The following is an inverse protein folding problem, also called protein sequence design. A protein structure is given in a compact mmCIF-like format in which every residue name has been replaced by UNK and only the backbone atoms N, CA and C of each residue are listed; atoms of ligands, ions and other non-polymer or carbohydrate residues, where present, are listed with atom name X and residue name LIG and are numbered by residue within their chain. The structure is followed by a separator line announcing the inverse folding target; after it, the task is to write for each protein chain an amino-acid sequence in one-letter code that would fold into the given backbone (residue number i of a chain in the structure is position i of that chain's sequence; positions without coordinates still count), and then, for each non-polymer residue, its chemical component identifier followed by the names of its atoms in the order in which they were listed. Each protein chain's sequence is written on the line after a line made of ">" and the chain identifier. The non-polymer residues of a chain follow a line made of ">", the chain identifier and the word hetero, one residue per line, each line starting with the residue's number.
data_IF_198601441704
#
_entry.id   IF_198601441704
#
_cell.length_a   1.000
_cell.length_b   1.000
_cell.length_c   1.000
_cell.angle_alpha   90.00
_cell.angle_beta   90.00
_cell.angle_gamma   90.00
#
_symmetry.space_group_name_H-M   'P 1'
#
loop_
_entity.id
_entity.type
_entity.pdbx_description
1 polymer ?
#
# COMPACT_ATOMS: atom_id res chain seq x y z
N UNK A 1 5.65 0.48 26.31
CA UNK A 1 6.93 0.98 25.69
C UNK A 1 6.57 1.48 24.26
N UNK A 2 6.53 -0.12 23.20
CA UNK A 2 6.79 0.35 22.04
C UNK A 2 5.15 1.07 21.37
N UNK A 3 4.54 1.80 21.77
CA UNK A 3 3.41 2.80 21.11
C UNK A 3 3.56 4.31 21.09
N UNK A 4 4.34 4.89 21.99
CA UNK A 4 4.71 6.25 22.06
C UNK A 4 6.06 6.67 21.06
N UNK A 5 6.85 5.36 20.43
CA UNK A 5 7.94 5.44 19.32
C UNK A 5 7.29 5.30 18.15
N UNK A 6 5.82 5.10 18.07
CA UNK A 6 5.52 4.80 16.47
C UNK A 6 4.32 6.08 16.37
N UNK A 7 3.90 6.86 17.41
CA UNK A 7 3.09 7.95 17.28
C UNK A 7 3.64 9.22 17.19
N UNK A 8 5.21 9.66 17.53
CA UNK A 8 6.06 10.29 17.00
C UNK A 8 6.55 10.15 15.65
N UNK A 9 7.01 8.90 15.34
CA UNK A 9 7.40 8.15 14.33
C UNK A 9 6.77 8.55 12.77
N UNK A 10 5.44 8.43 13.28
CA UNK A 10 4.47 8.60 11.83
C UNK A 10 3.92 9.74 11.54
N UNK A 11 3.92 10.78 12.87
CA UNK A 11 3.52 12.42 12.81
C UNK A 11 5.09 13.09 12.00
N UNK A 12 6.18 12.79 12.68
CA UNK A 12 7.15 12.99 12.03
C UNK A 12 8.11 12.12 10.82
N UNK A 13 7.46 11.09 10.67
CA UNK A 13 7.74 11.05 8.97
C UNK A 13 6.50 11.84 8.24
N UNK A 14 5.51 12.01 8.53
CA UNK A 14 4.68 13.03 7.58
C UNK A 14 5.20 14.31 7.41
N UNK A 15 5.16 14.73 9.03
CA UNK A 15 5.65 16.33 8.92
C UNK A 15 7.40 16.46 8.36
N UNK A 16 8.06 15.74 8.15
CA UNK A 16 9.42 15.38 7.07
C UNK A 16 9.32 15.35 5.63
N UNK A 17 8.06 14.17 5.65
CA UNK A 17 7.78 14.49 4.03
C UNK A 17 7.14 16.03 4.00
N UNK A 18 6.43 16.38 4.47
CA UNK A 18 5.99 17.23 4.59
C UNK A 18 6.35 19.16 4.81
N UNK A 19 7.22 18.64 5.37
CA UNK A 19 8.67 20.10 5.70
C UNK A 19 9.53 20.28 4.80
N UNK A 20 9.89 19.47 3.83
CA UNK A 20 10.31 18.84 2.34
C UNK A 20 9.74 19.97 1.51
N UNK A 21 8.17 19.36 1.48
CA UNK A 21 7.61 20.27 0.27
C UNK A 21 7.50 21.99 0.64
N UNK A 22 8.90 22.31 0.59
CA UNK A 22 9.02 23.81 0.16
C UNK A 22 10.20 23.67 -1.06
N UNK A 23 9.48 24.09 -2.53
CA UNK A 23 10.31 24.42 -4.00
C UNK A 23 11.12 23.78 -4.47
N UNK A 24 11.37 22.56 -5.06
CA UNK A 24 11.96 22.84 -6.18
C UNK A 24 12.25 21.02 -6.79
N UNK A 25 12.60 21.09 -7.90
CA UNK A 25 12.74 19.45 -8.31
C UNK A 25 13.84 18.20 -8.20
N UNK A 26 14.26 19.18 -6.73
CA UNK A 26 15.47 18.60 -6.32
C UNK A 26 15.00 17.84 -5.20
N UNK A 27 13.95 17.43 -4.37
CA UNK A 27 13.39 17.15 -3.61
C UNK A 27 12.69 15.92 -3.44
N UNK A 28 12.31 15.50 -4.65
CA UNK A 28 11.98 14.20 -5.23
C UNK A 28 13.17 13.43 -5.36
N UNK A 29 14.44 13.49 -5.95
CA UNK A 29 15.68 12.99 -5.99
C UNK A 29 16.04 12.73 -4.62
N UNK A 30 15.84 13.51 -3.12
CA UNK A 30 16.24 12.93 -1.72
C UNK A 30 15.34 11.48 -1.12
N UNK A 31 14.04 11.40 -1.75
CA UNK A 31 13.15 10.90 -0.79
C UNK A 31 12.96 9.59 -1.85
N UNK A 32 13.13 8.72 -1.47
CA UNK A 32 13.36 7.37 -2.37
C UNK A 32 12.21 7.04 -3.36
N UNK A 33 12.05 6.03 -3.97
CA UNK A 33 11.31 6.11 -4.86
C UNK A 33 9.73 5.78 -4.29
N UNK A 34 8.45 6.59 -4.32
CA UNK A 34 7.09 6.27 -4.33
C UNK A 34 7.00 4.16 -4.10
N UNK A 35 7.65 3.59 -4.62
CA UNK A 35 7.30 1.95 -4.99
C UNK A 35 8.29 1.51 -3.54
N UNK A 36 9.48 1.92 -3.36
CA UNK A 36 10.26 2.05 -2.40
C UNK A 36 9.04 1.88 -0.76
N UNK A 37 8.67 3.13 -0.77
CA UNK A 37 7.86 3.82 -0.14
C UNK A 37 6.75 2.43 0.66
N UNK A 38 6.03 2.23 -1.14
CA UNK A 38 5.02 1.33 -0.64
C UNK A 38 5.64 -0.27 0.12
N UNK A 39 6.67 -0.36 -0.18
CA UNK A 39 7.38 -1.72 0.21
C UNK A 39 7.37 -1.38 1.84
N UNK A 40 8.03 -0.23 2.30
CA UNK A 40 8.39 -0.18 3.72
C UNK A 40 6.86 -0.17 4.58
N UNK A 41 6.62 1.01 4.13
CA UNK A 41 5.02 1.37 5.09
C UNK A 41 4.19 2.12 4.14
N UNK A 42 3.36 1.23 3.86
CA UNK A 42 1.93 0.99 2.59
C UNK A 42 0.85 1.94 3.13
N UNK A 43 0.97 2.30 4.30
CA UNK A 43 -0.29 3.32 5.08
C UNK A 43 0.61 4.70 4.34
N UNK A 44 1.59 5.17 4.80
CA UNK A 44 2.29 6.42 4.29
C UNK A 44 2.16 6.58 2.90
N UNK A 45 2.76 5.03 2.20
CA UNK A 45 2.60 5.61 0.57
C UNK A 45 0.64 6.11 0.17
N UNK A 46 0.29 5.16 0.80
CA UNK A 46 -1.28 5.37 0.25
C UNK A 46 -2.08 6.75 0.35
N UNK A 47 -1.47 7.64 1.71
CA UNK A 47 -1.70 8.80 2.42
C UNK A 47 -0.87 9.59 1.21
N UNK A 48 0.46 9.50 0.82
CA UNK A 48 1.35 10.38 0.12
C UNK A 48 0.19 10.32 -1.42
N UNK A 49 0.00 9.03 -1.81
CA UNK A 49 -0.55 9.38 -3.09
C UNK A 49 -1.67 9.99 -3.56
N UNK A 50 -2.69 10.09 -1.89
CA UNK A 50 -4.07 10.30 -1.69
C UNK A 50 -3.82 11.87 -1.20
N UNK A 51 -2.62 12.95 -1.49
CA UNK A 51 -2.06 13.71 -0.79
C UNK A 51 -2.86 14.01 0.59
N UNK A 52 -2.77 13.04 1.30
CA UNK A 52 -3.40 13.28 3.21
C UNK A 52 -1.82 13.86 3.58
N UNK A 53 -2.47 14.70 4.06
CA UNK A 53 -1.78 15.98 4.51
C UNK A 53 -1.17 15.59 6.35
N UNK A 54 -2.24 15.32 7.11
CA UNK A 54 -2.43 15.13 7.87
C UNK A 54 -3.73 13.63 8.31
N UNK A 55 -3.58 13.54 9.55
CA UNK A 55 -4.08 11.75 9.98
C UNK A 55 -4.01 12.16 11.79
N UNK A 56 -4.96 11.65 12.53
CA UNK A 56 -4.94 11.49 13.62
C UNK A 56 -4.60 10.31 13.94
N UNK A 57 -4.03 9.74 14.84
CA UNK A 57 -3.67 8.64 15.28
C UNK A 57 -4.86 7.42 15.68
N UNK A 58 -5.84 7.94 16.34
CA UNK A 58 -7.11 6.89 15.88
C UNK A 58 -7.18 6.73 14.39
N UNK A 59 -7.70 7.52 13.55
CA UNK A 59 -7.65 7.47 12.26
C UNK A 59 -6.67 6.20 11.61
N UNK A 60 -5.21 6.45 11.95
CA UNK A 60 -4.08 5.60 11.65
C UNK A 60 -4.45 4.27 12.08
N UNK A 61 -4.58 4.04 13.39
CA UNK A 61 -4.39 2.53 14.04
C UNK A 61 -5.60 2.25 13.11
N UNK A 62 -7.02 2.71 13.17
CA UNK A 62 -7.77 1.86 12.41
C UNK A 62 -7.35 1.38 10.66
N UNK A 63 -6.82 2.87 9.74
CA UNK A 63 -6.56 2.30 8.55
C UNK A 63 -4.95 1.08 8.70
N UNK A 64 -4.48 1.10 9.56
CA UNK A 64 -3.75 0.02 10.18
C UNK A 64 -3.99 -1.56 9.67
N UNK A 65 -5.51 -1.44 10.67
CA UNK A 65 -5.86 -2.96 11.03
C UNK A 65 -6.46 -3.07 9.93
N UNK A 66 -6.79 -2.32 8.38
CA UNK A 66 -7.43 -2.46 7.33
C UNK A 66 -6.48 -3.06 6.10
N UNK A 67 -5.20 -2.23 6.68
CA UNK A 67 -4.10 -2.55 6.00
C UNK A 67 -3.71 -4.46 6.37
N UNK A 68 -3.95 -4.74 7.22
CA UNK A 68 -3.11 -5.77 7.97
C UNK A 68 -4.27 -6.93 7.33
N UNK A 69 -5.64 -6.26 7.75
CA UNK A 69 -6.89 -7.24 7.41
C UNK A 69 -6.80 -7.57 5.31
N UNK A 70 -6.26 -6.74 4.89
CA UNK A 70 -6.08 -6.72 3.34
C UNK A 70 -4.64 -7.99 3.61
N UNK A 71 -3.53 -7.58 3.80
CA UNK A 71 -2.44 -8.61 3.94
C UNK A 71 -2.70 -10.19 3.90
N UNK A 72 -3.57 -10.15 5.30
CA UNK A 72 -4.46 -11.50 5.65
C UNK A 72 -5.28 -12.10 4.42
N UNK A 73 -5.94 -11.17 3.58
CA UNK A 73 -6.80 -11.82 2.99
C UNK A 73 -5.64 -12.27 1.15
N UNK A 74 -5.08 -11.35 1.07
CA UNK A 74 -4.04 -11.77 -0.02
C UNK A 74 -2.91 -13.06 0.56
N UNK A 75 -2.79 -13.22 1.61
CA UNK A 75 -2.43 -14.26 1.72
C UNK A 75 -3.12 -15.62 1.58
N UNK A 76 -4.36 -15.56 1.69
CA UNK A 76 -5.35 -16.75 2.40
C UNK A 76 -6.10 -16.73 0.34
N UNK A 77 -5.65 -15.71 -0.29
CA UNK A 77 -6.47 -15.96 -1.93
C UNK A 77 -5.35 -16.44 -2.63
N UNK A 78 -3.63 -16.12 -1.98
CA UNK A 78 -2.38 -16.90 -2.71
C UNK A 78 -2.52 -18.31 -2.25
N UNK A 79 -2.63 -18.92 -1.40
CA UNK A 79 -2.46 -19.80 -1.03
C UNK A 79 -3.57 -21.05 -1.35
N UNK A 80 -5.11 -20.72 -1.44
CA UNK A 80 -6.01 -20.92 -1.92
C UNK A 80 -6.31 -21.52 -3.63
N UNK A 81 -5.33 -20.07 -4.04
CA UNK A 81 -5.58 -20.24 -5.95
C UNK A 81 -4.72 -21.46 -6.18
N UNK A 82 -5.59 -22.21 -7.18
CA UNK A 82 -4.38 -23.22 -8.32
C UNK A 82 -4.20 -22.50 -9.64
N UNK A 83 -4.68 -21.16 -9.70
CA UNK A 83 -3.91 -20.56 -10.62
C UNK A 83 -2.93 -19.75 -10.77
N UNK A 84 -2.55 -19.29 -9.01
CA UNK A 84 -1.51 -18.47 -8.75
C UNK A 84 -0.31 -19.19 -8.59
N UNK A 85 1.46 -18.99 -9.08
CA UNK A 85 2.10 -20.00 -9.41
C UNK A 85 2.34 -20.63 -8.03
N UNK A 86 2.73 -21.62 -7.89
CA UNK A 86 3.07 -22.74 -6.71
C UNK A 86 3.78 -22.12 -5.90
N UNK A 87 5.68 -21.21 -6.78
CA UNK A 87 6.23 -20.80 -6.15
C UNK A 87 6.08 -19.50 -4.80
N UNK A 88 4.88 -18.90 -5.11
CA UNK A 88 4.20 -17.72 -4.32
C UNK A 88 3.63 -18.67 -2.59
N UNK A 89 3.51 -19.88 -2.97
CA UNK A 89 2.93 -20.23 -1.81
C UNK A 89 4.60 -20.78 -0.69
N UNK A 90 5.35 -21.44 -1.14
CA UNK A 90 6.90 -21.31 -1.07
C UNK A 90 7.27 -19.96 -0.37
N UNK A 91 7.05 -18.86 -0.95
CA UNK A 91 7.99 -17.89 -0.37
C UNK A 91 6.93 -17.13 0.70
N UNK A 92 5.61 -17.41 0.68
CA UNK A 92 4.69 -17.00 1.87
C UNK A 92 4.96 -17.98 3.07
N UNK A 93 5.78 -19.23 3.21
CA UNK A 93 6.17 -19.56 4.43
C UNK A 93 7.39 -18.88 5.31
N UNK A 94 7.94 -17.71 4.32
CA UNK A 94 9.08 -16.99 4.76
C UNK A 94 7.95 -15.65 4.97
N UNK A 95 8.52 -15.21 6.38
CA UNK A 95 8.23 -14.26 6.94
C UNK A 95 8.13 -13.03 6.75
N UNK A 96 9.56 -12.53 5.88
CA UNK A 96 9.85 -11.27 5.11
C UNK A 96 9.25 -11.50 3.59
N UNK A 97 9.32 -12.62 2.86
CA UNK A 97 8.95 -12.50 1.47
C UNK A 97 7.21 -12.25 1.60
N UNK A 98 6.44 -12.71 2.49
CA UNK A 98 5.01 -12.91 2.75
C UNK A 98 4.62 -11.34 2.98
N UNK A 99 5.46 -10.49 4.04
CA UNK A 99 5.56 -9.16 4.24
C UNK A 99 5.53 -8.99 2.85
N UNK A 100 6.50 -8.83 1.97
CA UNK A 100 6.96 -8.10 1.32
C UNK A 100 6.13 -8.02 -0.53
N UNK A 101 5.29 -9.34 -0.17
CA UNK A 101 4.73 -10.03 -1.53
C UNK A 101 3.54 -8.97 -0.98
N UNK A 102 3.19 -9.01 0.39
CA UNK A 102 1.33 -8.49 0.51
C UNK A 102 1.77 -7.15 0.27
N UNK A 103 2.93 -5.96 0.45
CA UNK A 103 3.11 -4.74 0.37
C UNK A 103 2.99 -4.43 -1.21
N UNK A 104 3.99 -5.49 -1.91
CA UNK A 104 3.84 -5.01 -3.29
C UNK A 104 2.53 -5.28 -4.20
N UNK A 105 1.03 -6.47 -3.70
CA UNK A 105 0.38 -6.76 -3.77
C UNK A 105 -0.88 -5.46 -3.42
N UNK A 106 -0.63 -4.59 -2.49
CA UNK A 106 -1.05 -3.62 -2.00
C UNK A 106 -0.94 -2.44 -2.87
N UNK A 107 0.67 -2.20 -3.33
CA UNK A 107 1.34 -1.39 -3.84
C UNK A 107 0.37 -1.31 -5.54
N UNK A 108 0.43 -2.36 -5.85
CA UNK A 108 0.28 -2.45 -7.84
C UNK A 108 -1.56 -2.37 -7.26
N UNK A 109 -2.28 -2.82 -6.34
CA UNK A 109 -3.43 -3.00 -6.04
C UNK A 109 -3.82 -1.15 -6.07
N UNK A 110 -3.28 -0.44 -4.83
CA UNK A 110 -3.79 0.97 -4.87
C UNK A 110 -3.55 1.70 -6.37
N UNK A 111 -2.33 1.42 -7.40
CA UNK A 111 -1.52 2.33 -8.20
C UNK A 111 -2.80 1.73 -9.33
N UNK A 112 -3.80 0.36 -9.47
CA UNK A 112 -4.71 0.39 -10.40
C UNK A 112 -5.90 1.06 -9.90
N UNK A 113 -6.33 1.19 -8.67
CA UNK A 113 -7.76 1.73 -8.73
C UNK A 113 -7.40 3.35 -8.76
N UNK A 114 -6.33 3.59 -8.45
CA UNK A 114 -5.92 5.03 -8.35
C UNK A 114 -5.91 6.19 -9.54
N UNK A 115 -7.27 6.86 -10.39
CA UNK A 115 -7.56 7.29 -11.42
C UNK A 115 -6.15 8.13 -12.46
N UNK A 116 -5.06 8.72 -11.44
CA UNK A 116 -4.07 9.27 -11.95
C UNK A 116 -3.03 8.16 -13.13
N UNK A 117 -3.13 7.23 -12.39
CA UNK A 117 -2.06 5.70 -12.37
C UNK A 117 -2.72 4.85 -13.32
N UNK A 118 -4.61 4.87 -13.82
CA UNK A 118 -4.89 3.73 -14.52
C UNK A 118 -4.67 4.25 -16.14
N UNK A 119 -4.95 3.09 -16.77
CA UNK A 119 -4.49 2.96 -17.73
C UNK A 119 -3.01 2.84 -18.38
N UNK A 120 -2.12 3.48 -17.34
CA UNK A 120 -0.68 3.45 -17.59
C UNK A 120 0.09 2.33 -17.40
N UNK A 121 0.43 1.43 -17.79
CA UNK A 121 1.38 0.02 -17.26
C UNK A 121 2.99 0.26 -16.98
N UNK A 122 3.40 1.35 -17.41
CA UNK A 122 4.53 1.99 -17.06
C UNK A 122 4.82 2.46 -15.65
N UNK A 123 3.39 2.73 -14.71
CA UNK A 123 3.42 2.83 -13.59
C UNK A 123 3.35 1.78 -12.46
N UNK A 124 3.04 0.88 -13.05
CA UNK A 124 2.89 -0.29 -12.53
C UNK A 124 4.07 -1.29 -11.92
N UNK A 125 4.20 -1.88 -10.59
CA UNK A 125 5.55 -2.42 -10.63
C UNK A 125 5.21 -4.37 -10.93
N UNK A 126 6.20 -4.80 -11.86
CA UNK A 126 6.33 -5.78 -12.04
C UNK A 126 6.99 -6.52 -11.29
N UNK A 127 6.67 -8.19 -11.41
CA UNK A 127 7.13 -9.04 -11.19
C UNK A 127 7.67 -9.78 -11.11
N UNK A 128 8.60 -11.18 -11.18
CA UNK A 128 9.02 -12.64 -10.98
C UNK A 128 9.10 -13.17 -10.09
N UNK A 129 8.24 -14.66 -10.46
CA UNK A 129 7.52 -14.85 -11.28
C UNK A 129 6.52 -13.75 -11.59
N UNK A 130 5.78 -13.28 -12.65
CA UNK A 130 4.29 -12.75 -12.89
C UNK A 130 3.10 -13.29 -11.96
N UNK A 131 2.69 -12.19 -11.52
CA UNK A 131 1.68 -12.62 -10.30
C UNK A 131 -0.18 -12.19 -10.81
N UNK A 132 -1.01 -12.93 -11.22
CA UNK A 132 -2.19 -12.65 -11.71
C UNK A 132 -2.78 -11.86 -10.93
N UNK A 133 -2.90 -10.20 -11.44
CA UNK A 133 -3.43 -8.96 -10.86
C UNK A 133 -5.04 -9.08 -11.23
N UNK A 134 -5.41 -9.65 -12.24
CA UNK A 134 -6.63 -9.59 -12.69
C UNK A 134 -7.53 -10.53 -11.79
N UNK A 135 -6.90 -11.40 -11.54
CA UNK A 135 -7.25 -12.33 -10.20
C UNK A 135 -7.92 -11.60 -8.92
N UNK A 136 -6.59 -10.97 -8.47
CA UNK A 136 -6.12 -10.23 -7.18
C UNK A 136 -7.39 -9.13 -6.86
N UNK A 137 -7.51 -8.02 -8.27
CA UNK A 137 -8.24 -6.78 -8.29
C UNK A 137 -9.81 -7.67 -8.46
N UNK A 138 -10.39 -8.52 -8.78
CA UNK A 138 -11.73 -9.69 -8.81
C UNK A 138 -12.24 -9.79 -7.46
N UNK A 139 -11.05 -9.88 -6.91
CA UNK A 139 -11.61 -10.25 -4.91
C UNK A 139 -12.39 -8.81 -4.29
N UNK A 140 -13.79 -9.27 -4.20
CA UNK A 140 -14.65 -8.14 -3.63
C UNK A 140 -13.98 -7.62 -2.46
N UNK A 141 -13.17 -8.36 -1.11
CA UNK A 141 -12.61 -7.95 -0.10
C UNK A 141 -11.58 -7.41 -0.21
N UNK A 142 -10.22 -7.76 -0.94
CA UNK A 142 -9.69 -6.29 -1.07
C UNK A 142 -9.84 -5.58 -1.75
N UNK A 143 -11.17 -5.30 -2.37
CA UNK A 143 -11.47 -4.02 -3.11
C UNK A 143 -12.39 -3.15 -2.00
N UNK A 144 -12.84 -4.03 -1.29
CA UNK A 144 -14.02 -3.55 0.20
C UNK A 144 -12.83 -2.60 1.12
N UNK A 145 -11.19 -3.22 1.48
CA UNK A 145 -10.42 -2.67 2.29
C UNK A 145 -9.99 -1.40 2.13
N UNK A 146 -9.62 -1.27 0.59
CA UNK A 146 -8.86 -0.11 -0.19
C UNK A 146 -10.08 0.46 0.02
N UNK A 147 -11.15 0.48 -0.46
CA UNK A 147 -12.62 1.18 -0.38
C UNK A 147 -12.68 2.21 0.86
N UNK A 148 -12.44 0.96 2.06
CA UNK A 148 -12.54 1.65 3.58
C UNK A 148 -11.90 2.50 4.02
N UNK A 149 -10.37 2.07 3.35
CA UNK A 149 -9.64 2.90 3.75
C UNK A 149 -9.74 4.37 2.71
N UNK A 150 -9.99 4.86 1.84
CA UNK A 150 -10.09 5.65 0.91
C UNK A 150 -11.18 6.45 1.92
N UNK A 151 -12.62 5.96 2.17
CA UNK A 151 -13.48 6.32 3.34
C UNK A 151 -13.21 7.09 4.39
N UNK A 152 -12.14 6.41 5.03
CA UNK A 152 -12.17 6.96 6.19
C UNK A 152 -11.09 7.83 6.24
N UNK A 153 -9.98 8.03 5.14
CA UNK A 153 -9.37 8.72 4.60
C UNK A 153 -10.24 10.23 3.95
N UNK A 154 -11.55 9.86 3.40
CA UNK A 154 -11.96 11.11 3.17
C UNK A 154 -11.53 11.44 1.59
N UNK A 155 -11.32 10.38 0.73
CA UNK A 155 -10.71 10.70 -0.44
C UNK A 155 -11.38 10.24 -1.22
N UNK A 156 -12.56 11.18 -2.46
CA UNK A 156 -12.83 10.98 -3.13
C UNK A 156 -12.88 10.20 -4.28
N UNK A 157 -11.58 10.53 -5.00
CA UNK A 157 -10.78 9.87 -5.81
C UNK A 157 -10.73 8.52 -6.19
N UNK A 158 -10.43 7.40 -5.66
CA UNK A 158 -10.30 6.03 -5.60
C UNK A 158 -11.12 5.46 -6.41
N UNK A 159 -12.60 5.59 -6.18
CA UNK A 159 -13.49 4.43 -7.15
C UNK A 159 -14.13 4.73 -8.37
N UNK A 160 -13.80 4.50 -9.00
CA UNK A 160 -14.17 4.08 -10.88
C UNK A 160 -15.49 4.20 -10.67
#
# INVERSE_FOLDING_TARGET
>A
MRKFEVETAAVTILNIYNNEICNDHETLQRNGSLFTLFLHSPLTAFCLVSKIDQISLAVWDKCQVLIEGFSQEVTRLIASSSIIDLWYKTYLQDDFLRILICRFVFCNFVLRSHRKFQGNLAFLPSCQPPINFNLIMANPFLTDFVAQLANILSVVDWLS
#
